data_IF_603910396547
#
_entry.id   IF_603910396547
#
_cell.length_a   1.000
_cell.length_b   1.000
_cell.length_c   1.000
_cell.angle_alpha   90.00
_cell.angle_beta   90.00
_cell.angle_gamma   90.00
#
_symmetry.space_group_name_H-M   'P 1'
#
loop_
_entity.id
_entity.type
_entity.pdbx_description
1 polymer ?
#
# COMPACT_ATOMS: atom_id res chain seq x y z
N UNK A 1 0.53 -22.88 -29.93
CA UNK A 1 -0.22 -21.98 -28.66
C UNK A 1 0.93 -21.61 -27.84
N UNK A 2 0.60 -20.84 -27.24
CA UNK A 2 1.84 -20.12 -26.08
C UNK A 2 1.24 -19.93 -24.48
N UNK A 3 1.53 -20.08 -23.57
CA UNK A 3 1.22 -19.80 -22.53
C UNK A 3 1.88 -18.88 -21.49
N UNK A 4 1.35 -17.58 -21.83
CA UNK A 4 2.52 -16.85 -20.93
C UNK A 4 2.71 -16.50 -19.70
N UNK A 5 1.74 -16.82 -19.27
CA UNK A 5 1.60 -17.23 -17.28
C UNK A 5 1.25 -15.79 -16.73
N UNK A 6 2.10 -15.88 -15.54
CA UNK A 6 2.20 -14.32 -15.27
C UNK A 6 2.84 -13.05 -16.04
N UNK A 7 3.38 -13.39 -17.17
CA UNK A 7 4.08 -12.32 -18.06
C UNK A 7 3.11 -11.25 -18.67
N UNK A 8 1.65 -12.22 -18.55
CA UNK A 8 0.27 -11.55 -19.20
C UNK A 8 -0.02 -10.54 -17.91
N UNK A 9 0.15 -10.34 -16.93
CA UNK A 9 -0.12 -9.79 -15.50
C UNK A 9 0.99 -8.30 -15.83
N UNK A 10 2.08 -8.27 -16.51
CA UNK A 10 3.27 -7.59 -16.65
C UNK A 10 4.19 -7.85 -15.77
N UNK A 11 4.11 -9.04 -15.42
CA UNK A 11 4.51 -9.20 -14.03
C UNK A 11 6.32 -10.49 -14.89
N UNK A 12 7.55 -9.88 -14.44
CA UNK A 12 8.58 -11.01 -14.78
C UNK A 12 8.05 -12.37 -14.26
N UNK A 13 8.73 -13.57 -15.21
CA UNK A 13 8.89 -14.99 -14.54
C UNK A 13 10.13 -15.02 -14.32
N UNK A 14 11.14 -14.38 -14.65
CA UNK A 14 12.90 -14.60 -14.64
C UNK A 14 12.97 -13.67 -12.81
N UNK A 15 14.13 -14.28 -12.49
CA UNK A 15 14.83 -13.43 -11.28
C UNK A 15 15.37 -12.18 -11.76
N UNK A 16 16.29 -11.34 -10.83
CA UNK A 16 16.37 -10.14 -10.69
C UNK A 16 17.56 -10.21 -11.87
N UNK A 17 18.00 -9.46 -12.79
CA UNK A 17 19.30 -9.52 -13.68
C UNK A 17 19.10 -10.23 -14.64
N UNK A 18 18.05 -11.13 -15.33
CA UNK A 18 17.88 -11.71 -16.26
C UNK A 18 16.38 -11.46 -17.64
N UNK A 19 15.92 -10.25 -16.94
CA UNK A 19 14.93 -9.44 -17.81
C UNK A 19 15.35 -8.77 -18.88
N UNK A 20 15.05 -9.79 -20.10
CA UNK A 20 15.08 -9.55 -21.13
C UNK A 20 13.69 -8.58 -21.84
N UNK A 21 12.42 -8.53 -21.35
CA UNK A 21 11.27 -7.79 -21.80
C UNK A 21 11.00 -6.91 -20.86
N UNK A 22 10.69 -5.36 -21.32
CA UNK A 22 10.56 -4.42 -20.13
C UNK A 22 8.60 -4.81 -20.70
N UNK A 23 7.84 -5.23 -18.99
CA UNK A 23 6.67 -5.40 -19.10
C UNK A 23 6.36 -4.66 -18.42
N UNK A 24 5.02 -4.14 -18.74
CA UNK A 24 4.13 -3.30 -17.76
C UNK A 24 2.75 -3.63 -17.13
N UNK A 25 2.65 -3.88 -15.69
CA UNK A 25 1.73 -4.19 -14.84
C UNK A 25 0.44 -3.77 -15.53
N UNK A 26 -0.32 -4.53 -15.91
CA UNK A 26 -2.02 -4.09 -15.89
C UNK A 26 -2.71 -3.61 -15.13
N UNK A 27 -2.62 -3.92 -13.74
CA UNK A 27 -3.35 -3.72 -12.48
C UNK A 27 -2.51 -2.46 -12.03
N UNK A 28 -3.22 -1.59 -11.66
CA UNK A 28 -3.09 -0.34 -11.15
C UNK A 28 -4.35 0.24 -10.07
N UNK A 29 -4.20 0.25 -9.18
CA UNK A 29 -5.18 0.82 -7.58
C UNK A 29 -5.17 1.98 -7.42
N UNK A 30 -6.23 2.89 -7.52
CA UNK A 30 -6.47 3.64 -7.42
C UNK A 30 -7.67 4.24 -6.00
N UNK A 31 -7.16 5.18 -5.41
CA UNK A 31 -7.83 5.57 -4.07
C UNK A 31 -8.17 7.43 -4.29
N UNK A 32 -9.04 7.74 -3.30
CA UNK A 32 -8.57 9.09 -2.66
C UNK A 32 -8.55 9.48 -1.18
N UNK A 33 -7.75 10.21 -0.77
CA UNK A 33 -8.00 10.41 0.77
C UNK A 33 -9.09 11.50 1.04
N UNK A 34 -9.63 10.51 1.68
CA UNK A 34 -11.26 11.04 2.71
C UNK A 34 -10.68 11.64 3.63
N UNK A 35 -9.40 11.51 4.47
CA UNK A 35 -9.72 12.58 5.71
C UNK A 35 -8.11 12.45 5.87
N UNK A 36 -7.73 13.59 6.40
CA UNK A 36 -6.17 14.07 6.72
C UNK A 36 -6.51 14.82 8.33
N UNK A 37 -5.55 14.26 8.98
CA UNK A 37 -4.83 14.01 11.10
C UNK A 37 -3.55 14.79 10.84
N UNK A 38 -3.33 15.91 11.70
CA UNK A 38 -2.15 16.12 12.13
C UNK A 38 -1.78 15.73 13.47
N UNK A 39 -0.67 14.55 13.63
CA UNK A 39 -0.52 14.14 14.72
C UNK A 39 0.63 14.38 15.41
N UNK A 40 0.84 14.65 16.90
CA UNK A 40 2.52 14.59 17.18
C UNK A 40 2.98 13.23 17.15
N UNK A 41 4.20 13.45 17.39
CA UNK A 41 4.99 11.81 17.70
C UNK A 41 4.88 11.22 18.82
N UNK A 42 4.64 9.94 18.88
CA UNK A 42 3.82 9.00 19.91
C UNK A 42 2.63 9.14 19.65
N UNK A 43 1.71 9.62 18.82
CA UNK A 43 0.74 9.05 18.22
C UNK A 43 0.38 7.29 18.06
N UNK A 44 -0.72 6.99 18.11
CA UNK A 44 -1.05 5.67 17.98
C UNK A 44 -2.07 5.46 16.91
N UNK A 45 -1.47 4.33 15.83
CA UNK A 45 -2.70 4.74 14.60
C UNK A 45 -3.42 3.41 14.67
N UNK A 46 -4.35 3.14 14.51
CA UNK A 46 -5.08 2.24 14.00
C UNK A 46 -5.41 0.94 15.05
N UNK A 47 -6.11 -0.46 15.02
CA UNK A 47 -6.05 -0.98 15.99
C UNK A 47 -4.65 -1.90 16.59
N UNK A 48 -4.98 -2.04 17.82
CA UNK A 48 -3.98 -2.79 18.62
C UNK A 48 -2.62 -1.53 18.65
N UNK A 49 -2.65 -0.62 18.33
CA UNK A 49 -1.41 0.48 18.63
C UNK A 49 0.16 -0.51 18.21
N UNK A 50 -0.67 -0.99 16.75
CA UNK A 50 0.70 -1.23 16.32
C UNK A 50 1.77 -0.52 15.55
N UNK A 51 1.47 0.68 15.10
CA UNK A 51 2.13 1.92 14.51
C UNK A 51 1.87 3.01 15.54
N UNK A 52 3.52 3.59 15.56
CA UNK A 52 3.18 4.46 16.46
C UNK A 52 3.94 5.34 15.94
N UNK A 53 3.91 7.51 16.03
CA UNK A 53 4.52 7.97 15.09
C UNK A 53 5.81 8.49 15.72
N UNK A 54 7.27 8.27 14.91
CA UNK A 54 8.08 8.83 15.57
C UNK A 54 8.93 10.41 15.70
N UNK A 55 7.60 10.99 15.10
CA UNK A 55 7.53 12.28 14.81
C UNK A 55 6.46 13.54 14.51
N UNK A 56 6.22 14.20 14.59
CA UNK A 56 4.62 15.29 13.84
C UNK A 56 4.62 14.71 12.68
N UNK A 57 3.55 13.50 12.23
CA UNK A 57 3.00 13.50 11.18
C UNK A 57 1.77 14.13 10.55
N UNK A 58 1.14 13.49 9.78
CA UNK A 58 0.18 13.75 8.69
C UNK A 58 -0.39 12.50 8.22
N UNK A 59 -1.08 11.72 9.43
CA UNK A 59 -2.14 10.44 8.79
C UNK A 59 -3.21 11.15 8.03
N UNK A 60 -2.87 10.28 7.20
CA UNK A 60 -4.14 10.14 5.62
C UNK A 60 -5.08 8.88 5.90
N UNK A 61 -6.33 9.19 6.10
CA UNK A 61 -7.28 8.01 5.79
C UNK A 61 -7.79 7.87 4.47
N UNK A 62 -7.85 6.68 3.48
CA UNK A 62 -8.36 5.91 2.41
C UNK A 62 -9.02 5.22 2.80
N UNK A 63 -10.15 4.80 1.94
CA UNK A 63 -11.33 3.72 1.52
C UNK A 63 -11.05 3.07 1.00
N UNK A 64 -10.22 2.11 1.21
CA UNK A 64 -9.93 0.76 0.78
C UNK A 64 -9.14 0.25 2.27
N UNK A 65 -9.58 -1.23 2.00
CA UNK A 65 -9.98 -2.15 3.33
C UNK A 65 -9.34 -3.61 2.63
N UNK A 66 -9.28 -4.53 3.59
CA UNK A 66 -9.35 -5.94 3.06
C UNK A 66 -10.47 -6.70 2.53
N UNK A 67 -11.59 -5.43 2.59
CA UNK A 67 -13.39 -6.32 2.08
C UNK A 67 -13.04 -5.90 0.71
N UNK A 68 -12.04 -5.02 0.32
CA UNK A 68 -11.97 -4.05 -1.27
C UNK A 68 -10.65 -5.52 -1.75
N UNK A 69 -10.25 -6.56 -0.88
CA UNK A 69 -8.94 -7.05 -1.81
C UNK A 69 -7.88 -6.81 -1.00
N UNK A 70 -7.97 -5.52 -0.59
CA UNK A 70 -6.02 -5.40 -0.03
C UNK A 70 -5.91 -5.98 1.45
N UNK A 71 -4.99 -6.61 0.79
CA UNK A 71 -4.50 -7.77 2.24
C UNK A 71 -3.88 -7.19 3.44
N UNK A 72 -4.38 -7.65 4.26
CA UNK A 72 -4.31 -7.16 5.94
C UNK A 72 -2.81 -7.29 6.60
N UNK A 73 -2.41 -8.73 5.49
CA UNK A 73 -0.66 -8.70 5.78
C UNK A 73 0.15 -7.79 5.83
N UNK A 74 -0.46 -6.80 4.97
CA UNK A 74 0.88 -5.65 4.35
C UNK A 74 0.52 -4.79 4.84
N UNK A 75 -0.22 -4.67 6.21
CA UNK A 75 -0.48 -3.93 7.36
C UNK A 75 1.44 -3.41 8.18
N UNK A 76 1.31 -2.49 8.24
CA UNK A 76 2.62 -1.76 8.28
C UNK A 76 4.25 -2.32 7.45
N UNK A 77 3.50 -2.80 6.51
CA UNK A 77 4.69 -3.11 5.43
C UNK A 77 4.55 -2.92 3.84
N UNK A 78 3.63 -2.26 3.49
CA UNK A 78 3.20 -1.66 2.22
C UNK A 78 3.62 -0.32 2.16
N UNK A 79 3.80 0.29 1.01
CA UNK A 79 4.22 1.80 0.86
C UNK A 79 2.73 1.86 -0.19
N UNK A 80 2.26 2.84 -0.59
CA UNK A 80 1.62 3.65 -0.92
C UNK A 80 2.01 4.72 -1.98
N UNK A 81 1.78 5.39 -3.06
CA UNK A 81 2.05 6.40 -3.89
C UNK A 81 1.32 7.40 -3.41
N UNK A 82 1.53 8.32 -2.65
CA UNK A 82 0.85 9.72 -2.97
C UNK A 82 1.50 10.73 -3.43
N UNK A 83 0.83 11.48 -4.52
CA UNK A 83 1.56 12.03 -5.82
C UNK A 83 2.83 11.73 -6.26
N UNK A 84 3.25 10.75 -6.18
CA UNK A 84 4.65 10.11 -6.62
C UNK A 84 5.84 9.48 -5.52
N UNK A 85 5.53 10.08 -4.23
CA UNK A 85 6.00 9.92 -3.52
C UNK A 85 5.58 8.43 -2.56
N UNK A 86 6.53 7.59 -1.80
CA UNK A 86 6.22 6.65 -0.99
C UNK A 86 5.65 7.02 0.23
N UNK A 87 4.88 6.42 0.37
CA UNK A 87 4.13 6.62 2.03
C UNK A 87 3.47 5.63 2.60
N UNK A 88 4.17 4.92 4.11
CA UNK A 88 3.74 3.62 4.67
C UNK A 88 2.62 3.38 4.92
N UNK A 89 1.83 2.56 4.77
CA UNK A 89 0.82 1.89 5.32
C UNK A 89 1.31 1.94 7.20
N UNK A 90 0.43 2.89 8.12
CA UNK A 90 0.60 3.08 9.08
C UNK A 90 -0.56 2.28 10.23
N UNK A 91 0.13 0.89 10.52
CA UNK A 91 -1.29 0.47 11.57
C UNK A 91 -1.86 -0.87 10.56
N UNK A 92 -3.07 -1.37 11.73
CA UNK A 92 -3.41 -2.30 10.16
C UNK A 92 -4.77 -1.47 9.71
N UNK A 93 -4.55 -2.67 8.35
CA UNK A 93 -5.33 -2.27 7.73
C UNK A 93 -6.91 -3.21 8.19
N UNK A 94 -7.99 -1.84 8.35
CA UNK A 94 -9.35 -2.75 8.40
C UNK A 94 -9.90 -3.13 7.53
N UNK A 95 -11.13 -3.30 7.40
CA UNK A 95 -12.40 -4.00 6.62
C UNK A 95 -12.09 -2.94 5.15
N UNK A 96 -12.94 -1.69 5.42
CA UNK A 96 -13.05 -0.54 4.59
C UNK A 96 -11.95 0.81 4.35
N UNK A 97 -10.86 0.38 5.17
CA UNK A 97 -10.01 1.58 5.44
C UNK A 97 -8.72 1.57 5.89
N UNK A 98 -7.68 2.01 5.68
CA UNK A 98 -6.07 2.06 5.71
C UNK A 98 -5.40 3.52 6.36
N UNK A 99 -4.49 3.34 7.30
CA UNK A 99 -4.35 4.99 7.32
C UNK A 99 -2.76 4.76 6.46
N UNK A 100 -2.24 5.88 6.62
CA UNK A 100 -1.63 6.39 5.41
C UNK A 100 -0.67 7.33 6.18
N UNK A 101 1.58 7.50 6.70
CA UNK A 101 1.88 8.36 6.92
C UNK A 101 2.58 8.87 6.04
#
# INVERSE_FOLDING_TARGET
MVRPGIGLYGLSPFEHGQQKLKLKPVLTWKTKIIYLKKVPSGFCVSYGRTFVTNKNSVIATVPVGYADGYSRVLSNKADVLVRGKKCPVAGRITMDMMMID
#
